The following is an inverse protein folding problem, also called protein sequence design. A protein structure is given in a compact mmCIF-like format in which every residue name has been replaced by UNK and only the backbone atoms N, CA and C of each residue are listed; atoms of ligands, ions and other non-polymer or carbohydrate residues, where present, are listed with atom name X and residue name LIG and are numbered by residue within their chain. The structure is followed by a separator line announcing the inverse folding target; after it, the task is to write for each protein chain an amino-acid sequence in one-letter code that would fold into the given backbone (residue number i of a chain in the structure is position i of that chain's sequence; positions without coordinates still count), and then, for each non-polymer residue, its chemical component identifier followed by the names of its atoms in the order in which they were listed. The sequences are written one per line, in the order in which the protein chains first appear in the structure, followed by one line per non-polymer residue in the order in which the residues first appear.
data_IF_089341552178
#
_entry.id   IF_089341552178
#
_cell.length_a   1.000
_cell.length_b   1.000
_cell.length_c   1.000
_cell.angle_alpha   90.00
_cell.angle_beta   90.00
_cell.angle_gamma   90.00
#
_symmetry.space_group_name_H-M   'P 1'
#
loop_
_entity.id
_entity.type
_entity.pdbx_description
1 polymer ?
#
# COMPACT_ATOMS: atom_id res chain seq x y z
N UNK A 1 -0.40 -5.39 -11.06
CA UNK A 1 -0.43 -4.32 -9.71
C UNK A 1 -0.46 -4.53 -8.37
N UNK A 2 -0.07 -3.80 -7.65
CA UNK A 2 -0.02 -3.69 -6.09
C UNK A 2 -1.16 -4.78 -5.34
N UNK A 3 -1.23 -6.00 -5.32
CA UNK A 3 -2.30 -6.75 -4.70
C UNK A 3 -2.16 -7.17 -3.56
N UNK A 4 -0.80 -7.27 -2.97
CA UNK A 4 -0.43 -7.96 -1.34
C UNK A 4 0.65 -7.09 -0.84
N UNK A 5 0.68 -6.81 0.76
CA UNK A 5 1.60 -5.86 1.00
C UNK A 5 2.17 -6.77 2.27
N UNK A 6 3.27 -6.48 2.74
CA UNK A 6 3.64 -6.71 4.34
C UNK A 6 3.48 -5.51 5.17
N UNK A 7 3.40 -5.69 6.34
CA UNK A 7 3.93 -4.46 7.25
C UNK A 7 4.36 -5.30 8.79
N UNK A 8 5.37 -6.00 8.87
CA UNK A 8 6.27 -6.93 9.56
C UNK A 8 6.63 -6.47 11.08
N UNK A 9 6.63 -4.68 10.88
CA UNK A 9 7.22 -3.76 11.69
C UNK A 9 6.43 -4.08 13.20
N UNK A 10 6.59 -3.49 14.29
CA UNK A 10 5.62 -3.33 15.47
C UNK A 10 5.14 -2.00 15.14
N UNK A 11 4.35 -1.86 16.00
CA UNK A 11 3.27 -0.39 16.11
C UNK A 11 4.17 1.00 16.94
N UNK A 12 5.58 0.36 17.24
CA UNK A 12 6.25 1.85 18.39
C UNK A 12 7.32 1.97 17.18
N UNK A 13 7.91 0.86 16.48
CA UNK A 13 8.90 1.14 15.13
C UNK A 13 7.98 2.23 14.30
N UNK A 14 7.38 1.96 13.84
CA UNK A 14 6.30 2.68 12.89
C UNK A 14 6.00 4.07 13.42
N UNK A 15 5.84 4.11 14.37
CA UNK A 15 5.19 5.48 14.81
C UNK A 15 6.16 6.48 15.49
N UNK A 16 7.20 5.90 16.04
CA UNK A 16 9.19 6.71 15.53
C UNK A 16 9.33 6.73 14.14
N UNK A 17 9.33 6.18 13.14
CA UNK A 17 9.64 5.92 11.66
C UNK A 17 8.63 6.77 10.85
N UNK A 18 7.69 7.19 11.14
CA UNK A 18 6.78 8.22 10.17
C UNK A 18 6.48 9.18 11.32
N UNK A 19 6.52 9.54 12.75
CA UNK A 19 6.27 10.30 13.53
C UNK A 19 4.93 10.71 13.48
N UNK A 20 4.46 9.70 13.95
CA UNK A 20 2.58 9.28 14.01
C UNK A 20 2.64 10.21 15.62
N UNK A 21 1.76 10.97 16.13
CA UNK A 21 1.19 11.63 16.79
C UNK A 21 0.08 10.92 17.29
N UNK A 22 -0.94 10.38 16.58
CA UNK A 22 -1.95 9.51 17.82
C UNK A 22 -2.08 8.04 16.40
N UNK A 23 -2.28 7.17 17.18
CA UNK A 23 -2.58 5.94 16.84
C UNK A 23 -4.07 5.08 16.81
N UNK A 24 -5.05 4.79 16.37
CA UNK A 24 -6.53 4.75 16.40
C UNK A 24 -6.50 2.98 16.24
N UNK A 25 -5.81 2.26 15.74
CA UNK A 25 -5.44 0.64 15.72
C UNK A 25 -5.60 -0.02 17.02
N UNK A 26 -6.20 0.03 17.82
CA UNK A 26 -5.72 -1.07 18.90
C UNK A 26 -5.53 -2.41 18.76
N UNK A 27 -6.24 -2.92 17.57
CA UNK A 27 -6.26 -4.42 17.10
C UNK A 27 -5.02 -4.78 16.29
N UNK A 28 -4.39 -3.29 15.75
CA UNK A 28 -2.96 -3.59 14.92
C UNK A 28 -2.10 -5.11 15.28
N UNK A 29 -1.75 -5.91 14.74
CA UNK A 29 -0.87 -6.87 14.57
C UNK A 29 0.10 -7.07 13.05
N UNK A 30 1.43 -7.61 13.46
CA UNK A 30 2.34 -7.48 12.50
C UNK A 30 1.90 -8.26 11.11
N UNK A 31 2.01 -7.92 10.10
CA UNK A 31 1.69 -8.97 8.95
C UNK A 31 2.41 -9.17 7.69
N UNK A 32 2.55 -10.35 7.76
CA UNK A 32 3.50 -10.79 6.30
C UNK A 32 2.99 -10.77 4.97
N UNK A 33 1.50 -11.18 5.03
CA UNK A 33 0.46 -10.89 3.79
C UNK A 33 -0.49 -10.27 3.93
N UNK A 34 -0.86 -9.22 3.91
CA UNK A 34 -1.81 -8.33 3.48
C UNK A 34 -2.67 -8.39 2.06
N UNK A 35 -3.57 -8.76 1.73
CA UNK A 35 -4.83 -9.03 0.85
C UNK A 35 -5.68 -7.45 0.53
N UNK A 36 -5.89 -7.44 -0.71
CA UNK A 36 -7.51 -6.55 -0.80
C UNK A 36 -8.91 -7.31 0.27
N UNK A 37 -9.40 -6.39 0.44
CA UNK A 37 -10.19 -6.42 1.69
C UNK A 37 -10.23 -6.84 2.74
N UNK A 38 -8.45 -6.86 3.44
CA UNK A 38 -8.27 -6.25 5.03
C UNK A 38 -8.31 -5.62 4.86
N UNK A 39 -8.72 -5.36 6.50
CA UNK A 39 -8.00 -3.70 7.35
C UNK A 39 -6.53 -3.81 7.38
N UNK A 40 -5.89 -2.70 7.16
CA UNK A 40 -4.52 -2.26 7.61
C UNK A 40 -4.87 -1.09 8.07
N UNK A 41 -3.39 -0.47 9.16
CA UNK A 41 -3.52 0.69 9.34
C UNK A 41 -3.19 2.03 8.64
N UNK A 42 -3.67 2.91 8.04
CA UNK A 42 -3.54 4.25 7.08
C UNK A 42 -3.32 5.07 7.78
N UNK A 43 -2.18 6.03 7.58
CA UNK A 43 -1.76 7.61 7.95
C UNK A 43 -2.53 7.80 7.03
N UNK A 44 -3.15 9.54 7.73
CA UNK A 44 -3.93 10.74 7.44
C UNK A 44 -3.50 11.65 8.03
N UNK A 45 -3.44 12.91 7.20
CA UNK A 45 -3.21 14.16 8.04
C UNK A 45 -4.63 14.65 8.71
N UNK A 46 -4.73 14.67 10.40
CA UNK A 46 -5.90 16.12 10.36
C UNK A 46 -5.24 16.89 11.31
N UNK A 47 -5.74 18.11 10.49
CA UNK A 47 -5.30 19.48 10.95
C UNK A 47 -3.78 19.70 10.72
N UNK A 48 -3.15 19.57 11.79
CA UNK A 48 -1.54 19.61 11.69
C UNK A 48 -0.87 18.12 12.47
N UNK A 49 -1.72 17.32 12.85
CA UNK A 49 -1.38 16.18 13.21
C UNK A 49 -1.02 14.84 12.40
N UNK A 50 -0.62 14.14 12.33
CA UNK A 50 -0.02 12.79 11.86
C UNK A 50 -1.05 11.48 12.03
N UNK A 51 -2.21 11.11 12.08
CA UNK A 51 -2.89 10.04 12.79
C UNK A 51 -3.19 8.60 11.55
N UNK A 52 -3.10 7.73 12.62
CA UNK A 52 -3.05 6.11 11.95
C UNK A 52 -4.68 6.12 12.56
N UNK A 53 -5.58 5.53 11.19
CA UNK A 53 -6.66 4.65 11.46
C UNK A 53 -6.76 3.67 10.58
N UNK A 54 -7.40 2.43 11.12
CA UNK A 54 -8.10 1.34 10.42
C UNK A 54 -8.71 1.56 9.12
N UNK A 55 -8.26 0.90 7.80
CA UNK A 55 -9.20 1.24 6.99
C UNK A 55 -9.23 -0.53 6.05
N UNK A 56 -10.21 -0.78 5.35
CA UNK A 56 -10.35 -1.52 4.41
C UNK A 56 -9.88 -1.13 3.01
N UNK A 57 -8.93 -2.10 2.93
CA UNK A 57 -8.42 -2.24 1.32
C UNK A 57 -9.00 -2.39 -0.16
N UNK A 58 -9.17 -1.46 -0.68
CA UNK A 58 -10.41 -1.77 -1.75
C UNK A 58 -11.62 -0.57 -1.37
N UNK A 59 -11.47 0.29 -1.78
CA UNK A 59 -11.90 1.90 -2.05
C UNK A 59 -13.40 1.94 -2.47
N UNK A 60 -14.13 1.71 -1.61
CA UNK A 60 -15.51 2.08 -1.75
C UNK A 60 -16.22 3.44 -1.46
N UNK A 61 -16.39 3.64 -3.03
CA UNK A 61 -16.59 5.51 -3.09
C UNK A 61 -18.15 5.26 -2.63
N UNK A 62 -18.15 6.91 -2.04
CA UNK A 62 -19.34 7.12 -1.33
C UNK A 62 -20.96 7.29 -1.81
N UNK A 63 -20.65 7.43 -3.45
CA UNK A 63 -22.23 7.28 -3.91
C UNK A 63 -22.26 5.92 -4.54
N UNK A 64 -21.64 4.75 -3.71
CA UNK A 64 -21.64 3.14 -4.38
C UNK A 64 -23.00 2.49 -3.70
N UNK A 65 -23.74 2.20 -3.97
CA UNK A 65 -25.32 1.09 -3.73
C UNK A 65 -24.57 -0.01 -2.82
N UNK A 66 -23.38 -0.59 -2.94
CA UNK A 66 -22.88 -1.62 -2.27
C UNK A 66 -21.48 -1.90 -1.98
N UNK A 67 -20.85 -2.80 -1.08
CA UNK A 67 -19.19 -3.01 -0.77
C UNK A 67 -18.64 -3.65 -2.09
N UNK A 68 -19.36 -4.37 -2.99
CA UNK A 68 -18.92 -5.39 -3.71
C UNK A 68 -17.93 -4.46 -4.83
N UNK A 69 -17.38 -3.45 -5.17
CA UNK A 69 -17.02 -2.43 -6.10
C UNK A 69 -15.38 -2.43 -5.18
N UNK A 70 -15.08 -2.87 -3.98
CA UNK A 70 -13.90 -2.48 -3.21
C UNK A 70 -13.34 -3.23 -3.96
N UNK A 71 -13.42 -4.62 -3.90
CA UNK A 71 -12.20 -5.62 -4.51
C UNK A 71 -11.42 -5.62 -5.78
N UNK A 72 -12.60 -4.43 -6.43
CA UNK A 72 -12.24 -3.69 -8.03
C UNK A 72 -11.09 -2.80 -8.09
N UNK A 73 -10.98 -1.99 -6.68
CA UNK A 73 -11.03 -0.35 -6.60
C UNK A 73 -9.32 -0.39 -5.69
N UNK A 74 -8.57 -2.14 -5.23
CA UNK A 74 -7.32 -1.94 -5.10
C UNK A 74 -6.42 -0.77 -4.71
N UNK A 75 -6.21 -0.78 -6.57
CA UNK A 75 -5.50 0.48 -7.01
C UNK A 75 -6.11 1.67 -7.77
N UNK A 76 -5.42 2.73 -7.53
CA UNK A 76 -5.93 3.95 -8.43
C UNK A 76 -4.43 4.06 -9.54
N UNK A 77 -4.52 4.60 -10.87
CA UNK A 77 -3.41 5.01 -11.96
C UNK A 77 -3.10 6.72 -11.58
N UNK A 78 -2.25 6.88 -10.79
CA UNK A 78 -1.49 8.13 -11.23
C UNK A 78 -1.63 9.36 -12.30
N UNK A 79 -1.57 8.44 -13.32
CA UNK A 79 -1.70 9.34 -14.47
C UNK A 79 -3.40 9.69 -15.01
N UNK A 80 -4.39 8.93 -13.76
CA UNK A 80 -5.99 9.61 -14.28
C UNK A 80 -6.42 9.71 -13.47
N UNK A 81 -6.26 9.98 -12.18
CA UNK A 81 -6.43 10.71 -11.00
C UNK A 81 -7.36 11.47 -10.89
N UNK A 82 -7.37 12.60 -11.85
CA UNK A 82 -7.54 13.48 -11.86
C UNK A 82 -9.03 13.36 -12.97
N UNK A 83 -9.00 12.57 -14.09
CA UNK A 83 -10.42 12.03 -14.37
C UNK A 83 -11.68 11.38 -13.90
N UNK A 84 -10.73 9.91 -13.34
CA UNK A 84 -11.80 9.27 -12.89
C UNK A 84 -12.59 9.69 -11.43
N UNK A 85 -14.06 9.70 -11.91
CA UNK A 85 -15.31 10.06 -10.72
C UNK A 85 -14.98 9.81 -9.16
N UNK A 86 -14.37 8.34 -9.59
CA UNK A 86 -14.16 7.67 -8.36
C UNK A 86 -13.01 8.47 -7.09
N UNK A 87 -12.15 9.30 -8.02
CA UNK A 87 -10.68 9.78 -7.70
C UNK A 87 -10.72 10.70 -7.51
N UNK A 88 -11.33 11.46 -8.76
CA UNK A 88 -11.02 12.87 -8.41
C UNK A 88 -11.06 14.03 -7.39
N UNK A 89 -12.32 13.73 -6.56
CA UNK A 89 -12.56 14.52 -5.44
C UNK A 89 -11.88 14.16 -4.25
N UNK A 90 -11.34 13.08 -4.42
CA UNK A 90 -10.82 12.39 -3.05
C UNK A 90 -9.00 12.99 -3.44
N UNK A 91 -8.19 13.61 -3.90
CA UNK A 91 -7.36 14.06 -4.71
C UNK A 91 -7.08 15.52 -3.71
N UNK A 92 -8.05 15.81 -3.70
CA UNK A 92 -8.21 17.53 -3.14
C UNK A 92 -8.58 17.07 -1.31
N UNK A 93 -8.91 16.00 -0.58
CA UNK A 93 -9.21 16.17 0.46
C UNK A 93 -9.28 14.62 1.14
N UNK A 94 -8.93 13.76 0.50
CA UNK A 94 -8.62 12.09 1.42
C UNK A 94 -7.26 11.56 1.12
N UNK A 95 -6.27 12.38 0.98
CA UNK A 95 -5.04 11.46 0.73
C UNK A 95 -4.60 10.95 2.12
N UNK A 96 -3.99 9.76 1.80
CA UNK A 96 -3.01 9.43 2.48
C UNK A 96 -2.12 8.84 2.45
N UNK A 97 -1.21 8.12 3.54
CA UNK A 97 -0.09 7.01 2.82
C UNK A 97 -0.24 5.40 3.52
N UNK A 98 -0.93 4.83 2.82
CA UNK A 98 -0.89 3.47 2.94
C UNK A 98 0.76 2.66 3.55
N UNK A 99 0.84 2.81 4.93
CA UNK A 99 1.96 1.65 5.62
C UNK A 99 2.24 0.58 5.39
N UNK A 100 3.12 0.59 4.59
CA UNK A 100 3.95 -1.11 4.42
C UNK A 100 5.48 -1.02 4.73
N UNK A 101 6.23 -2.26 4.53
CA UNK A 101 7.58 -2.70 4.24
C UNK A 101 7.67 -3.32 3.79
N UNK A 102 6.95 -4.03 2.90
CA UNK A 102 7.05 -4.32 1.60
C UNK A 102 5.78 -4.71 0.49
N UNK A 103 5.69 -5.35 -0.59
CA UNK A 103 5.23 -5.95 -1.37
C UNK A 103 5.32 -6.90 -2.10
N UNK A 104 4.29 -7.73 -2.42
CA UNK A 104 4.19 -8.64 -3.76
C UNK A 104 4.04 -8.42 -5.10
N UNK A 105 4.49 -8.94 -6.10
CA UNK A 105 4.34 -8.32 -7.36
C UNK A 105 4.54 -10.28 -7.75
N UNK A 106 4.25 -10.42 -9.07
CA UNK A 106 3.80 -11.43 -9.84
C UNK A 106 4.45 -11.38 -11.29
N UNK A 107 5.41 -11.93 -11.23
CA UNK A 107 6.27 -12.04 -12.63
C UNK A 107 5.50 -13.37 -13.07
N UNK A 108 5.13 -13.37 -14.70
CA UNK A 108 4.24 -14.11 -15.51
C UNK A 108 5.42 -14.72 -16.45
N UNK A 109 5.55 -16.23 -16.40
CA UNK A 109 6.59 -17.16 -16.84
C UNK A 109 5.79 -17.56 -18.03
N UNK A 110 6.45 -18.54 -18.68
CA UNK A 110 5.69 -19.66 -19.63
C UNK A 110 4.81 -20.53 -19.03
N UNK A 111 5.04 -21.06 -17.25
CA UNK A 111 4.41 -22.32 -16.92
C UNK A 111 3.73 -21.87 -15.52
N UNK A 112 3.66 -20.59 -15.24
CA UNK A 112 3.10 -20.13 -13.98
C UNK A 112 3.26 -18.22 -13.73
N UNK A 113 3.23 -18.04 -12.68
CA UNK A 113 3.69 -16.83 -11.81
C UNK A 113 4.61 -17.21 -10.72
N UNK A 114 5.85 -16.45 -11.16
CA UNK A 114 6.74 -16.49 -10.12
C UNK A 114 6.38 -15.40 -9.05
N UNK A 115 6.03 -15.16 -7.63
CA UNK A 115 6.08 -14.29 -6.89
C UNK A 115 7.70 -13.68 -6.65
N UNK A 116 7.61 -12.25 -6.18
CA UNK A 116 8.76 -11.46 -6.03
C UNK A 116 8.13 -10.63 -4.89
N UNK A 117 9.17 -10.80 -3.93
CA UNK A 117 9.08 -9.96 -2.32
C UNK A 117 9.91 -8.95 -2.67
N UNK A 118 9.34 -7.34 -2.82
CA UNK A 118 10.12 -6.09 -2.96
C UNK A 118 10.13 -5.46 -1.56
N UNK A 119 10.76 -4.81 -1.40
CA UNK A 119 11.25 -3.92 -0.02
C UNK A 119 12.14 -2.96 0.11
N UNK A 120 12.56 -2.13 1.36
CA UNK A 120 13.77 -1.49 0.99
C UNK A 120 14.91 -2.09 1.49
N UNK A 121 16.32 -2.16 1.10
CA UNK A 121 17.30 -2.82 1.36
C UNK A 121 17.36 -2.80 2.87
N UNK A 122 17.36 -1.35 3.69
CA UNK A 122 18.02 -1.03 5.30
C UNK A 122 16.36 -1.66 5.61
N UNK A 123 15.87 -2.70 5.34
CA UNK A 123 14.17 -2.91 6.10
C UNK A 123 13.88 -1.42 6.14
N UNK A 124 13.66 -0.22 6.16
CA UNK A 124 12.63 0.64 5.87
C UNK A 124 11.34 0.67 5.95
N UNK A 125 10.30 1.69 6.00
CA UNK A 125 9.14 1.44 5.43
C UNK A 125 9.45 2.38 4.07
N UNK A 126 8.25 1.35 3.59
CA UNK A 126 7.70 1.45 1.96
C UNK A 126 6.47 2.85 2.03
N UNK A 127 6.46 3.62 2.44
CA UNK A 127 5.01 4.87 2.72
C UNK A 127 4.17 4.88 1.45
N UNK A 128 3.38 4.12 0.77
CA UNK A 128 2.63 4.07 -0.50
C UNK A 128 1.42 5.13 -0.05
N UNK A 129 1.81 6.35 -1.10
CA UNK A 129 0.36 7.26 -1.96
C UNK A 129 -0.42 6.46 -1.81
N UNK A 130 -1.70 7.09 -1.09
CA UNK A 130 -3.09 6.23 -1.69
C UNK A 130 -4.16 7.58 -1.41
N UNK A 131 -5.53 7.07 -2.11
CA UNK A 131 -6.94 7.58 -0.94
C UNK A 131 -7.20 6.98 0.11
N UNK A 132 -8.21 7.31 0.25
CA UNK A 132 -9.59 6.93 1.09
C UNK A 132 -10.41 7.45 0.96
N UNK A 133 -11.49 7.05 1.83
CA UNK A 133 -13.21 7.44 1.47
C UNK A 133 -13.90 6.65 2.99
N UNK A 134 -15.42 7.51 3.07
CA UNK A 134 -15.71 6.96 3.83
C UNK A 134 -17.11 6.58 3.30
N UNK A 135 -17.16 5.18 3.49
CA UNK A 135 -18.81 4.82 2.83
C UNK A 135 -19.97 4.53 3.87
N UNK A 136 -21.10 4.53 3.85
CA UNK A 136 -22.33 4.35 4.38
C UNK A 136 -23.07 2.95 4.26
N UNK A 137 -23.47 2.62 4.58
CA UNK A 137 -24.39 1.43 3.85
C UNK A 137 -25.49 1.63 4.46
N UNK A 138 -26.81 1.13 3.44
CA UNK A 138 -27.97 1.04 3.93
C UNK A 138 -28.91 0.99 5.54
N UNK A 139 -27.83 0.14 6.09
CA UNK A 139 -27.84 0.10 7.89
C UNK A 139 -26.84 0.62 8.67
N UNK A 140 -26.67 1.99 8.37
CA UNK A 140 -25.74 2.94 8.82
C UNK A 140 -24.42 2.12 9.13
N UNK A 141 -23.91 1.23 8.15
CA UNK A 141 -22.88 0.63 8.74
C UNK A 141 -21.76 1.74 8.13
N UNK A 142 -20.60 2.61 8.78
CA UNK A 142 -20.14 3.33 8.21
C UNK A 142 -18.82 2.52 8.30
N UNK A 143 -17.75 2.48 7.40
CA UNK A 143 -16.76 1.82 6.56
C UNK A 143 -15.78 2.81 5.62
N UNK A 144 -14.59 2.79 6.65
CA UNK A 144 -13.38 3.58 6.47
C UNK A 144 -12.76 2.81 5.11
N UNK A 145 -12.47 3.32 3.54
CA UNK A 145 -11.58 2.09 2.44
C UNK A 145 -10.82 3.00 1.99
N UNK A 146 -9.39 2.30 1.55
CA UNK A 146 -8.41 2.81 0.68
C UNK A 146 -8.27 2.21 -0.41
N UNK A 147 -7.32 2.76 -1.15
CA UNK A 147 -6.92 1.88 -2.72
C UNK A 147 -5.78 2.72 -2.31
N UNK A 148 -4.43 2.32 -3.24
CA UNK A 148 -3.00 2.33 -3.49
C UNK A 148 -3.12 3.11 -4.82
N UNK A 149 -2.21 3.96 -4.74
CA UNK A 149 -1.97 4.70 -6.22
C UNK A 149 -0.38 4.25 -6.71
N UNK A 150 -1.23 3.86 -7.90
CA UNK A 150 0.24 3.39 -8.87
C UNK A 150 0.71 4.07 -9.88
N UNK A 151 2.23 3.74 -10.52
CA UNK A 151 2.46 4.65 -11.83
C UNK A 151 3.64 3.46 -12.49
N UNK A 152 4.48 3.87 -13.11
CA UNK A 152 5.38 2.95 -14.09
C UNK A 152 6.52 2.61 -13.11
N UNK A 153 6.58 1.76 -13.14
CA UNK A 153 7.87 0.88 -12.70
C UNK A 153 9.41 1.17 -12.69
N UNK A 154 10.27 1.25 -11.51
CA UNK A 154 11.57 1.55 -11.75
C UNK A 154 12.22 0.31 -12.95
N UNK A 155 13.31 0.79 -13.59
CA UNK A 155 13.93 -0.39 -14.41
C UNK A 155 14.07 -1.55 -14.11
N UNK A 156 14.59 -1.38 -12.75
CA UNK A 156 15.12 -2.67 -12.27
C UNK A 156 14.02 -3.70 -12.14
N UNK A 157 12.88 -3.28 -11.90
CA UNK A 157 11.87 -4.15 -11.09
C UNK A 157 10.59 -4.29 -12.55
N UNK A 158 11.39 -3.63 -13.98
CA UNK A 158 9.88 -3.56 -14.83
C UNK A 158 10.07 -5.00 -15.30
N UNK A 159 10.72 -5.91 -15.32
CA UNK A 159 10.64 -7.37 -15.73
C UNK A 159 9.89 -8.12 -14.75
N UNK A 160 9.41 -7.50 -13.80
CA UNK A 160 8.67 -8.55 -12.77
C UNK A 160 7.02 -7.48 -12.95
N UNK A 161 7.25 -6.90 -12.86
CA UNK A 161 5.42 -6.12 -13.08
C UNK A 161 6.02 -4.94 -14.01
N UNK A 162 4.70 -4.15 -14.84
CA UNK A 162 4.53 -3.06 -15.44
C UNK A 162 4.32 -1.87 -15.16
N UNK A 163 3.89 -1.94 -13.58
CA UNK A 163 3.28 -0.71 -12.12
C UNK A 163 3.78 -1.26 -11.19
N UNK A 164 4.21 -0.24 -10.28
CA UNK A 164 4.88 -0.50 -8.79
C UNK A 164 3.61 0.47 -8.40
N UNK A 165 3.82 0.74 -7.19
CA UNK A 165 3.18 1.67 -5.96
C UNK A 165 3.99 3.18 -6.07
N UNK A 166 2.91 4.36 -5.70
CA UNK A 166 4.25 5.79 -5.90
C UNK A 166 4.29 5.18 -4.17
N UNK A 167 5.91 5.47 -4.66
CA UNK A 167 6.20 5.30 -2.96
C UNK A 167 7.21 6.83 -2.68
N UNK A 168 6.30 7.52 -1.17
CA UNK A 168 6.65 8.94 -1.31
C UNK A 168 7.77 9.05 -0.93
N UNK A 169 8.89 9.85 -0.78
CA UNK A 169 9.94 10.34 0.08
C UNK A 169 9.18 10.86 1.53
N UNK A 170 10.06 10.55 2.30
CA UNK A 170 9.81 10.86 3.72
C UNK A 170 9.83 12.08 4.03
N UNK A 171 10.22 13.22 3.18
CA UNK A 171 9.97 14.78 3.34
C UNK A 171 8.63 15.26 2.69
N UNK A 172 8.21 14.42 1.63
CA UNK A 172 7.01 14.52 1.06
C UNK A 172 6.07 14.25 1.41
N UNK A 173 5.70 13.47 2.51
CA UNK A 173 4.77 12.99 3.35
C UNK A 173 3.27 13.56 4.25
N UNK A 174 3.92 15.08 4.35
CA UNK A 174 3.58 16.07 4.95
C UNK A 174 2.74 17.11 3.66
N UNK A 175 3.44 17.13 2.58
CA UNK A 175 2.20 17.60 1.43
C UNK A 175 1.69 16.67 1.08
N UNK A 176 1.66 15.60 0.98
CA UNK A 176 0.89 14.73 0.31
C UNK A 176 -0.72 14.66 1.15
N UNK A 177 -0.73 14.59 3.13
CA UNK A 177 -1.23 14.00 3.79
C UNK A 177 -2.24 15.37 4.33
N UNK A 178 -1.67 16.23 3.95
CA UNK A 178 -2.01 17.99 5.03
C UNK A 178 -3.00 18.49 3.65
N UNK A 179 -4.07 18.04 3.37
CA UNK A 179 -5.23 18.19 2.20
C UNK A 179 -5.30 20.09 2.17
N UNK A 180 -5.39 20.40 3.59
CA UNK A 180 -5.88 21.66 3.95
C UNK A 180 -4.80 22.96 3.79
N UNK A 181 -3.61 22.37 3.70
CA UNK A 181 -2.38 23.18 3.23
C UNK A 181 -1.65 23.21 2.06
N UNK A 182 -1.85 21.85 1.57
CA UNK A 182 -1.27 21.71 0.31
C UNK A 182 -2.04 21.02 -1.05
N UNK A 183 -2.50 22.12 -2.06
CA UNK A 183 -3.63 22.07 -2.97
C UNK A 183 -2.65 20.71 -3.89
N UNK A 184 -4.29 20.23 -4.29
CA UNK A 184 -4.08 18.78 -5.28
C UNK A 184 -2.85 18.86 -6.26
N UNK A 185 -2.73 20.36 -7.17
CA UNK A 185 -1.92 20.10 -7.99
C UNK A 185 -0.38 20.53 -7.69
N UNK A 186 -0.26 20.65 -6.45
CA UNK A 186 1.39 20.67 -5.78
C UNK A 186 1.44 19.17 -5.31
N UNK A 187 0.53 18.64 -4.79
CA UNK A 187 0.69 17.17 -3.91
C UNK A 187 0.70 16.13 -5.45
N UNK A 188 -0.51 16.17 -6.57
CA UNK A 188 0.48 15.19 -7.36
C UNK A 188 1.39 15.26 -8.02
N UNK A 189 2.73 16.54 -7.65
CA UNK A 189 3.83 16.53 -8.69
C UNK A 189 4.77 15.05 -7.49
N UNK A 190 4.05 14.54 -6.18
CA UNK A 190 5.29 13.48 -5.26
C UNK A 190 4.63 12.24 -6.28
N UNK A 191 3.73 12.07 -7.20
CA UNK A 191 3.42 10.89 -7.68
C UNK A 191 4.47 10.49 -8.74
N UNK A 192 5.76 10.06 -8.55
CA UNK A 192 6.53 9.99 -9.24
C UNK A 192 7.35 8.15 -8.98
N UNK A 193 7.63 7.85 -10.12
CA UNK A 193 8.60 6.47 -9.63
C UNK A 193 9.57 6.53 -8.59
N UNK A 194 9.56 5.44 -7.87
CA UNK A 194 10.66 5.46 -7.05
C UNK A 194 11.99 5.43 -7.79
N UNK A 195 12.51 6.22 -6.93
CA UNK A 195 14.22 6.55 -7.57
C UNK A 195 15.38 5.78 -6.93
N UNK A 196 15.29 5.36 -5.78
CA UNK A 196 16.28 4.66 -4.62
C UNK A 196 16.11 3.37 -4.73
N UNK A 197 17.25 2.39 -4.35
CA UNK A 197 17.20 1.06 -4.64
C UNK A 197 16.12 0.43 -4.02
N UNK A 198 15.89 -0.78 -4.35
CA UNK A 198 14.78 -1.92 -4.08
C UNK A 198 15.53 -2.80 -3.85
N UNK A 199 14.96 -3.85 -2.83
CA UNK A 199 15.27 -5.16 -3.53
C UNK A 199 14.25 -6.00 -3.69
N UNK A 200 14.83 -6.89 -4.71
CA UNK A 200 13.47 -7.89 -4.93
C UNK A 200 13.67 -9.27 -5.16
N UNK A 201 13.06 -10.24 -3.97
CA UNK A 201 13.72 -11.50 -3.90
C UNK A 201 12.28 -12.92 -4.64
N UNK A 202 12.60 -13.99 -5.40
CA UNK A 202 11.48 -14.63 -5.83
C UNK A 202 11.20 -15.14 -4.38
N UNK A 203 10.37 -15.17 -4.16
CA UNK A 203 9.61 -16.20 -3.03
C UNK A 203 8.81 -17.41 -3.63
N UNK A 204 8.40 -18.09 -2.08
CA UNK A 204 7.24 -19.32 -2.64
C UNK A 204 5.77 -19.20 -3.03
N UNK A 205 5.80 -20.18 -3.95
CA UNK A 205 3.99 -19.92 -4.16
C UNK A 205 2.94 -20.26 -2.58
N UNK A 206 3.42 -20.41 -1.92
CA UNK A 206 3.14 -20.08 -0.30
C UNK A 206 2.58 -18.76 -0.11
N UNK A 207 2.99 -17.49 -0.61
CA UNK A 207 2.24 -16.28 -0.16
C UNK A 207 0.77 -16.36 -0.82
N UNK A 208 1.06 -17.07 -2.03
CA UNK A 208 -0.67 -17.18 -3.30
C UNK A 208 -1.99 -17.01 -2.19
N UNK A 209 -1.86 -17.72 -1.02
CA UNK A 209 -2.59 -17.88 -0.02
C UNK A 209 -2.88 -16.61 0.70
N UNK A 210 -3.86 -16.27 0.79
CA UNK A 210 -4.14 -14.74 1.92
C UNK A 210 -4.38 -15.33 3.12
N UNK A 211 -4.68 -16.68 3.11
CA UNK A 211 -4.67 -17.49 4.55
C UNK A 211 -2.95 -17.79 5.33
N UNK A 212 -2.51 -17.98 4.46
CA UNK A 212 -0.79 -17.83 4.90
C UNK A 212 -0.12 -16.18 5.64
N UNK A 213 0.20 -16.75 6.74
CA UNK A 213 0.93 -15.36 7.43
C UNK A 213 1.76 -15.56 8.16
N UNK A 214 3.01 -15.91 7.91
CA UNK A 214 4.18 -16.04 8.66
C UNK A 214 5.36 -15.68 7.32
N UNK A 215 6.07 -15.51 8.45
CA UNK A 215 7.91 -15.23 7.87
C UNK A 215 8.37 -15.96 6.21
N UNK A 216 7.63 -16.98 6.23
CA UNK A 216 8.10 -18.13 4.80
C UNK A 216 7.35 -17.36 3.68
N UNK A 217 6.15 -16.25 3.77
CA UNK A 217 6.24 -15.37 2.79
C UNK A 217 6.73 -14.57 2.29
N UNK A 218 7.62 -13.96 2.88
CA UNK A 218 9.02 -13.05 2.79
C UNK A 218 10.40 -14.13 2.17
N UNK A 219 10.73 -15.11 2.57
CA UNK A 219 11.60 -15.82 2.61
C UNK A 219 11.82 -15.91 0.81
N UNK A 220 13.25 -15.35 0.54
CA UNK A 220 13.70 -16.05 -0.43
C UNK A 220 14.29 -17.37 -0.69
N UNK A 221 13.69 -17.55 -2.14
CA UNK A 221 13.80 -19.05 -2.53
C UNK A 221 15.45 -19.70 -2.94
N UNK A 222 15.90 -18.37 -2.77
CA UNK A 222 17.77 -18.41 -3.51
C UNK A 222 18.46 -19.00 -2.18
N UNK A 223 17.95 -18.38 -1.20
CA UNK A 223 18.49 -18.83 0.34
C UNK A 223 17.98 -20.67 0.51
N UNK A 224 17.08 -20.99 -0.16
CA UNK A 224 16.66 -22.82 0.65
C UNK A 224 17.69 -23.36 -0.30
N UNK A 225 18.39 -22.92 -1.67
CA UNK A 225 19.48 -24.04 -2.48
C UNK A 225 20.41 -23.95 -1.67
N UNK A 226 20.96 -23.17 -0.42
CA UNK A 226 22.46 -23.93 -0.05
C UNK A 226 22.38 -24.67 1.53
N UNK A 227 20.92 -24.98 1.40
CA UNK A 227 20.84 -25.43 2.83
C UNK A 227 20.72 -27.16 2.38
N UNK A 228 20.62 -27.50 1.39
CA UNK A 228 20.58 -28.76 0.75
C UNK A 228 21.95 -29.86 0.42
N UNK A 229 23.33 -29.25 0.83
CA UNK A 229 24.51 -29.75 0.16
C UNK A 229 24.92 -29.85 1.75
N UNK A 230 24.39 -30.74 2.29
CA UNK A 230 25.00 -31.15 3.65
C UNK A 230 24.19 -32.55 4.17
#
# INVERSE_FOLDING_TARGET
MCGRKTLTRDMQSIIEELAIEEWYDDNFHPSFNIAPTQTSPILIGDGKSRIVKPMEWGLIPSWSKDKSIGPKMINARSETLTEKPSFQNLINQNRCVVIADGYFEWKRESDGSQPYYISHPENKLLPMAGLWTTWESSTSKIIHSYTVITTSPQEEIRHIHNRMPVILNPMSIDEWIFCDTTPSNQAITNLVPYSKPLTFNPVSTFVNSPKNNTIDCIRSTKDSSTMNLF
#
